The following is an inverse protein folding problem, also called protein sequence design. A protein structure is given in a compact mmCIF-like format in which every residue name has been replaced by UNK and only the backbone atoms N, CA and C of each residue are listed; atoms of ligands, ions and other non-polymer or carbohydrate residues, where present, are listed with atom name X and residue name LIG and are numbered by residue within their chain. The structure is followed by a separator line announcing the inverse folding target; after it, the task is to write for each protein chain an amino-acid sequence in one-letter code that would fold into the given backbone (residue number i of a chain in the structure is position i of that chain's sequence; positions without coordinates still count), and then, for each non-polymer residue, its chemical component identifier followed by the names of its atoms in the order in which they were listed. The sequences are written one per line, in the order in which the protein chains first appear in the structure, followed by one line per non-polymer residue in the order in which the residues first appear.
data_IF_175711135509
#
_entry.id   IF_175711135509
#
_cell.length_a   1.000
_cell.length_b   1.000
_cell.length_c   1.000
_cell.angle_alpha   90.00
_cell.angle_beta   90.00
_cell.angle_gamma   90.00
#
_symmetry.space_group_name_H-M   'P 1'
#
loop_
_entity.id
_entity.type
_entity.pdbx_description
1 polymer ?
#
# COMPACT_ATOMS: atom_id res chain seq x y z
N UNK A 1 27.05 9.76 -7.86
CA UNK A 1 26.16 9.61 -6.94
C UNK A 1 26.67 8.09 -6.76
N UNK A 2 26.64 7.53 -5.50
CA UNK A 2 26.91 5.66 -5.56
C UNK A 2 25.13 5.24 -5.57
N UNK A 3 25.07 3.98 -6.45
CA UNK A 3 23.60 3.49 -7.40
C UNK A 3 22.94 2.92 -5.82
N UNK A 4 23.78 3.02 -4.84
CA UNK A 4 23.09 2.50 -2.99
C UNK A 4 22.25 3.72 -2.97
N UNK A 5 22.33 4.69 -2.85
CA UNK A 5 21.28 6.12 -2.43
C UNK A 5 20.10 6.25 -3.15
N UNK A 6 20.28 5.80 -4.44
CA UNK A 6 18.85 5.90 -5.15
C UNK A 6 18.33 4.59 -4.92
N UNK A 7 18.76 3.34 -5.05
CA UNK A 7 18.21 2.29 -4.04
C UNK A 7 17.34 1.88 -2.93
N UNK A 8 18.33 2.80 -1.77
CA UNK A 8 17.49 2.87 -0.50
C UNK A 8 16.31 3.79 -0.76
N UNK A 9 16.00 5.36 -1.66
CA UNK A 9 15.31 6.13 -1.80
C UNK A 9 14.02 5.26 -2.32
N UNK A 10 14.68 4.60 -3.30
CA UNK A 10 13.41 3.57 -3.98
C UNK A 10 12.62 2.90 -2.84
N UNK A 11 13.14 2.34 -1.75
CA UNK A 11 12.71 1.43 -0.70
C UNK A 11 11.65 2.22 0.19
N UNK A 12 11.95 3.05 0.68
CA UNK A 12 10.66 4.36 0.89
C UNK A 12 9.56 3.74 0.74
N UNK A 13 9.14 4.12 -0.46
CA UNK A 13 7.82 4.10 -0.80
C UNK A 13 7.21 2.34 -1.41
N UNK A 14 8.43 1.39 -1.42
CA UNK A 14 8.11 -0.16 -1.37
C UNK A 14 7.94 -0.74 -0.44
N UNK A 15 8.32 0.14 1.44
CA UNK A 15 7.79 -0.19 2.21
C UNK A 15 6.62 -0.21 3.16
N UNK A 16 6.61 1.55 2.41
CA UNK A 16 4.63 2.32 2.92
C UNK A 16 3.65 1.12 2.06
N UNK A 17 3.82 0.47 0.59
CA UNK A 17 2.91 -0.37 0.15
C UNK A 17 3.39 -1.90 1.08
N UNK A 18 4.44 -2.13 0.36
CA UNK A 18 4.49 -3.61 1.93
C UNK A 18 3.36 -3.72 3.26
N UNK A 19 3.73 -2.33 3.52
CA UNK A 19 2.44 -2.06 5.08
C UNK A 19 1.67 -2.10 4.62
N UNK A 20 1.05 -1.03 3.42
CA UNK A 20 -0.56 -1.11 2.92
C UNK A 20 -1.17 -2.68 3.07
N UNK A 21 -0.30 -3.33 2.18
CA UNK A 21 -0.70 -4.49 1.67
C UNK A 21 -1.04 -5.49 3.00
N UNK A 22 0.06 -5.43 4.03
CA UNK A 22 -0.33 -6.33 5.09
C UNK A 22 -1.70 -5.42 6.04
N UNK A 23 -1.81 -4.42 5.98
CA UNK A 23 -3.15 -3.88 6.72
C UNK A 23 -3.72 -4.16 5.35
N UNK A 24 -4.08 -4.39 4.73
CA UNK A 24 -5.43 -4.87 3.85
C UNK A 24 -5.82 -6.06 4.07
N UNK A 25 -4.47 -7.24 4.27
CA UNK A 25 -4.73 -8.49 4.27
C UNK A 25 -5.29 -8.81 5.69
N UNK A 26 -4.48 -7.99 6.71
CA UNK A 26 -5.22 -8.40 8.13
C UNK A 26 -6.83 -7.50 8.17
N UNK A 27 -7.35 -6.85 7.47
CA UNK A 27 -8.27 -6.03 7.62
C UNK A 27 -9.61 -7.22 7.15
N UNK A 28 -8.81 -7.85 6.12
CA UNK A 28 -9.76 -8.84 5.59
C UNK A 28 -9.60 -10.36 6.09
N UNK A 29 -8.41 -10.42 7.33
CA UNK A 29 -8.83 -11.80 7.64
C UNK A 29 -9.96 -11.38 8.63
N UNK A 30 -9.77 -9.83 9.29
CA UNK A 30 -10.65 -9.47 10.72
C UNK A 30 -12.37 -9.53 10.34
N UNK A 31 -13.18 -9.83 8.84
CA UNK A 31 -14.00 -10.13 8.25
C UNK A 31 -14.97 -11.31 9.04
N UNK A 32 -15.82 -11.09 9.64
CA UNK A 32 -16.40 -12.24 9.70
C UNK A 32 -17.38 -12.89 8.78
N UNK A 33 -17.05 -14.37 8.70
CA UNK A 33 -17.56 -15.00 7.21
C UNK A 33 -18.61 -14.94 7.07
N UNK A 34 -19.84 -14.17 7.48
CA UNK A 34 -20.81 -14.15 7.34
C UNK A 34 -21.77 -13.48 6.78
N UNK A 35 -21.02 -13.84 5.88
CA UNK A 35 -21.60 -13.12 3.97
C UNK A 35 -20.59 -12.54 3.45
N UNK A 36 -20.85 -12.83 1.72
CA UNK A 36 -19.92 -11.81 1.31
C UNK A 36 -19.79 -10.36 0.94
N UNK A 37 -19.63 -10.01 1.69
CA UNK A 37 -19.59 -8.41 1.60
C UNK A 37 -19.12 -7.25 0.51
N UNK A 38 -19.11 -7.16 -0.57
CA UNK A 38 -18.23 -6.53 -1.53
C UNK A 38 -17.41 -5.35 -1.16
N UNK A 39 -18.64 -4.38 0.07
CA UNK A 39 -18.27 -3.37 0.55
C UNK A 39 -17.12 -3.18 1.30
N UNK A 40 -17.10 -4.42 2.01
CA UNK A 40 -16.27 -4.40 3.55
C UNK A 40 -14.93 -4.86 2.56
N UNK A 41 -14.40 -6.06 1.84
CA UNK A 41 -13.70 -6.14 0.97
C UNK A 41 -13.12 -4.97 0.03
N UNK A 42 -14.06 -3.99 -0.70
CA UNK A 42 -13.61 -2.71 -1.10
C UNK A 42 -12.83 -1.70 0.14
N UNK A 43 -13.28 -1.90 1.07
CA UNK A 43 -12.87 -0.69 2.37
C UNK A 43 -11.12 -1.70 2.57
N UNK A 44 -11.20 -3.20 2.78
CA UNK A 44 -9.97 -3.81 3.21
C UNK A 44 -9.19 -3.35 2.07
N UNK A 45 -9.30 -2.58 0.51
CA UNK A 45 -8.54 -2.71 -0.17
C UNK A 45 -7.89 -1.20 0.11
N UNK A 46 -8.79 -0.31 0.45
CA UNK A 46 -8.48 0.99 0.87
C UNK A 46 -7.33 1.63 1.19
N UNK A 47 -6.66 0.95 2.33
CA UNK A 47 -4.89 1.75 2.68
C UNK A 47 -3.62 0.96 1.30
N UNK A 48 -4.01 -0.24 0.11
CA UNK A 48 -3.31 0.12 -0.62
C UNK A 48 -3.59 0.64 -2.05
N UNK A 49 -4.60 1.51 -1.57
CA UNK A 49 -5.40 2.19 -2.89
C UNK A 49 -4.48 3.78 -2.53
N UNK A 50 -4.85 4.06 -1.61
CA UNK A 50 -3.72 5.35 -0.68
C UNK A 50 -2.36 5.34 -0.59
N UNK A 51 -1.13 4.16 -0.52
CA UNK A 51 -0.44 4.10 -0.48
C UNK A 51 0.37 3.73 -2.26
N UNK A 52 -0.71 3.46 -2.62
CA UNK A 52 -0.13 3.32 -4.30
C UNK A 52 -0.77 5.13 -5.04
N UNK A 53 -1.54 5.50 -4.46
CA UNK A 53 -1.92 6.88 -4.97
C UNK A 53 -0.50 8.20 -4.48
N UNK A 54 -0.05 7.38 -3.27
CA UNK A 54 0.96 8.01 -2.57
C UNK A 54 2.44 8.17 -2.99
N UNK A 55 2.37 6.33 -3.66
CA UNK A 55 3.88 6.48 -4.29
C UNK A 55 3.81 6.84 -5.75
N UNK A 56 2.86 7.32 -6.27
CA UNK A 56 2.30 7.82 -7.60
C UNK A 56 3.07 9.27 -7.45
N UNK A 57 2.35 9.97 -6.65
CA UNK A 57 2.43 11.39 -6.36
C UNK A 57 3.95 11.69 -5.29
N UNK A 58 4.47 11.41 -4.91
CA UNK A 58 6.05 10.94 -4.07
C UNK A 58 6.84 10.93 -5.64
N UNK A 59 6.62 10.12 -6.18
CA UNK A 59 7.37 10.00 -7.70
C UNK A 59 7.22 11.22 -8.68
N UNK A 60 5.79 11.70 -8.90
CA UNK A 60 5.77 12.90 -9.53
C UNK A 60 6.40 14.21 -8.91
N UNK A 61 6.54 14.71 -7.65
CA UNK A 61 7.65 15.65 -7.47
C UNK A 61 8.97 15.59 -7.30
N UNK A 62 9.75 14.26 -7.45
CA UNK A 62 10.65 13.91 -7.66
C UNK A 62 11.55 14.18 -9.16
N UNK A 63 10.95 14.18 -9.46
CA UNK A 63 11.16 14.12 -11.39
C UNK A 63 11.00 15.60 -11.88
#
# INVERSE_FOLDING_TARGET
MPPIAAAALRRGPLLGLGLAAALSFASLAAIPPDGFHPLAQLACLLPLQLAALFVVFSRSQNG
#
